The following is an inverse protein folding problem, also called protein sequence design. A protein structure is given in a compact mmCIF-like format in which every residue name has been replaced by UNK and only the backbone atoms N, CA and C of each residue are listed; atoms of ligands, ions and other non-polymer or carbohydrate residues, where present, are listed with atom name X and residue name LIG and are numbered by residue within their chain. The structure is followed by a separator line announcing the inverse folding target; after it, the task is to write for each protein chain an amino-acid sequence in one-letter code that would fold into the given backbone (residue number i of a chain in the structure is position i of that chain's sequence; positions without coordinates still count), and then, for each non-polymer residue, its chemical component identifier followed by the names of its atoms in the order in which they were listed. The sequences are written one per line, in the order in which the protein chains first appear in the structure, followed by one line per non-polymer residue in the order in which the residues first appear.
data_IF_869054144354
#
_entry.id   IF_869054144354
#
_cell.length_a   1.000
_cell.length_b   1.000
_cell.length_c   1.000
_cell.angle_alpha   90.00
_cell.angle_beta   90.00
_cell.angle_gamma   90.00
#
_symmetry.space_group_name_H-M   'P 1'
#
loop_
_entity.id
_entity.type
_entity.pdbx_description
1 polymer ?
#
# COMPACT_ATOMS: atom_id res chain seq x y z
N UNK A 1 -61.00 -2.36 55.17
CA UNK A 1 -59.63 -3.28 55.19
C UNK A 1 -59.04 -3.06 53.76
N UNK A 2 -57.98 -2.15 53.94
CA UNK A 2 -57.47 -1.71 52.46
C UNK A 2 -56.27 -3.17 52.49
N UNK A 3 -56.25 -2.76 51.29
CA UNK A 3 -55.80 -3.99 50.07
C UNK A 3 -54.03 -3.82 50.24
N UNK A 4 -53.26 -4.55 50.53
CA UNK A 4 -51.62 -4.93 50.52
C UNK A 4 -51.67 -5.14 48.86
N UNK A 5 -50.55 -4.34 48.20
CA UNK A 5 -49.78 -4.60 47.17
C UNK A 5 -49.29 -6.19 47.11
N UNK A 6 -49.11 -6.49 46.36
CA UNK A 6 -48.64 -8.14 46.02
C UNK A 6 -46.90 -7.83 45.23
N UNK A 7 -46.07 -8.62 46.56
CA UNK A 7 -44.97 -8.68 45.93
C UNK A 7 -44.42 -9.34 44.82
N UNK A 8 -44.99 -9.55 43.80
CA UNK A 8 -44.74 -10.52 42.68
C UNK A 8 -44.56 -9.47 41.46
N UNK A 9 -45.08 -7.82 41.81
CA UNK A 9 -44.79 -7.06 40.38
C UNK A 9 -43.18 -6.67 41.04
N UNK A 10 -42.52 -6.78 41.44
CA UNK A 10 -41.34 -6.22 41.59
C UNK A 10 -40.23 -6.96 41.10
N UNK A 11 -40.64 -8.49 40.88
CA UNK A 11 -39.60 -8.70 40.06
C UNK A 11 -39.41 -9.07 39.04
N UNK A 12 -39.74 -8.78 37.65
CA UNK A 12 -40.61 -8.59 36.58
C UNK A 12 -39.35 -6.93 36.33
N UNK A 13 -39.82 -5.98 37.41
CA UNK A 13 -38.72 -5.03 36.81
C UNK A 13 -37.22 -5.08 36.72
N UNK A 14 -36.91 -5.82 37.87
CA UNK A 14 -35.40 -6.16 37.70
C UNK A 14 -34.78 -6.39 36.43
N UNK A 15 -35.53 -7.55 35.84
CA UNK A 15 -35.08 -8.28 34.95
C UNK A 15 -35.20 -7.30 33.50
N UNK A 16 -36.33 -6.41 33.53
CA UNK A 16 -36.56 -5.44 32.46
C UNK A 16 -35.44 -4.97 32.54
N UNK A 17 -34.74 -3.96 33.54
CA UNK A 17 -33.81 -3.15 33.39
C UNK A 17 -32.34 -3.94 33.83
N UNK A 18 -32.20 -4.97 34.07
CA UNK A 18 -30.99 -5.60 33.59
C UNK A 18 -30.94 -5.66 31.98
N UNK A 19 -31.97 -6.21 31.38
CA UNK A 19 -31.81 -6.33 30.18
C UNK A 19 -31.80 -5.38 29.36
N UNK A 20 -32.48 -4.07 29.32
CA UNK A 20 -32.39 -2.90 29.12
C UNK A 20 -30.85 -2.26 29.14
N UNK A 21 -30.36 -2.62 30.21
CA UNK A 21 -29.01 -2.25 30.51
C UNK A 21 -27.69 -3.33 29.92
N UNK A 22 -28.35 -4.19 29.73
CA UNK A 22 -27.49 -5.16 28.78
C UNK A 22 -27.03 -4.77 27.18
N UNK A 23 -28.63 -4.12 26.68
CA UNK A 23 -28.56 -3.65 25.68
C UNK A 23 -28.26 -2.23 25.74
N UNK A 24 -27.68 -1.27 26.15
CA UNK A 24 -27.46 -0.03 26.29
C UNK A 24 -25.84 0.14 26.14
N UNK A 25 -24.90 -1.28 27.15
CA UNK A 25 -23.82 -1.40 27.43
C UNK A 25 -23.05 -1.03 25.50
N UNK A 26 -23.50 -1.66 24.74
CA UNK A 26 -22.58 -2.14 23.66
C UNK A 26 -22.94 -0.61 22.92
N UNK A 27 -24.17 -0.33 22.89
CA UNK A 27 -24.12 1.29 22.21
C UNK A 27 -23.70 2.49 22.98
N UNK A 28 -23.00 2.46 24.28
CA UNK A 28 -22.63 3.46 24.68
C UNK A 28 -21.03 3.17 24.62
N UNK A 29 -20.55 1.90 24.63
CA UNK A 29 -19.25 1.33 23.84
C UNK A 29 -19.01 1.76 23.05
N UNK A 30 -20.00 1.63 21.74
CA UNK A 30 -19.90 2.52 20.21
C UNK A 30 -19.74 3.61 20.24
N UNK A 31 -20.72 4.29 21.01
CA UNK A 31 -20.44 6.04 21.18
C UNK A 31 -19.40 6.66 21.74
N UNK A 32 -18.58 6.08 22.57
CA UNK A 32 -17.47 6.17 23.39
C UNK A 32 -15.72 5.78 22.68
N UNK A 33 -16.31 4.46 21.82
CA UNK A 33 -14.97 4.14 21.02
C UNK A 33 -15.22 4.74 19.92
N UNK A 34 -15.96 5.79 19.03
CA UNK A 34 -16.09 5.54 17.49
C UNK A 34 -15.36 7.04 17.43
N UNK A 35 -14.83 6.69 16.01
CA UNK A 35 -13.46 7.78 15.36
C UNK A 35 -13.84 9.56 15.82
N UNK A 36 -13.35 10.00 16.76
CA UNK A 36 -12.95 11.39 16.62
C UNK A 36 -12.10 11.74 15.83
N UNK A 37 -12.87 13.39 15.78
CA UNK A 37 -12.24 14.22 14.73
C UNK A 37 -10.80 15.14 15.72
N UNK A 38 -9.73 15.06 14.62
CA UNK A 38 -8.72 16.09 15.29
C UNK A 38 -8.32 17.14 14.35
N UNK A 39 -8.17 18.58 14.51
CA UNK A 39 -7.83 19.78 13.84
C UNK A 39 -6.40 19.19 13.75
N UNK A 40 -5.83 19.31 12.64
CA UNK A 40 -4.42 18.96 12.22
C UNK A 40 -4.21 19.92 10.83
N UNK A 41 -2.90 20.17 11.18
CA UNK A 41 -2.15 21.70 9.81
C UNK A 41 -0.89 20.69 9.50
N UNK A 42 -1.08 20.56 7.82
CA UNK A 42 -0.22 20.47 7.38
C UNK A 42 1.10 21.14 7.39
N UNK A 43 2.34 20.29 8.13
CA UNK A 43 3.56 20.78 8.29
C UNK A 43 4.22 20.53 7.19
N UNK A 44 4.88 19.44 6.86
CA UNK A 44 5.59 19.07 5.38
C UNK A 44 4.64 18.00 4.44
N UNK A 45 5.37 18.47 3.15
CA UNK A 45 5.36 17.54 2.15
C UNK A 45 6.32 16.90 1.20
N UNK A 46 6.46 16.47 1.71
CA UNK A 46 7.85 15.29 1.22
C UNK A 46 7.20 14.42 -0.39
N UNK A 47 7.98 14.68 -1.35
CA UNK A 47 7.48 13.54 -2.28
C UNK A 47 9.19 12.96 -2.53
N UNK A 48 8.76 11.65 -3.29
CA UNK A 48 10.11 10.69 -3.77
C UNK A 48 9.69 10.17 -5.09
N UNK A 49 10.83 10.09 -6.07
CA UNK A 49 10.32 9.87 -7.74
C UNK A 49 11.51 8.54 -7.59
N UNK A 50 10.98 7.74 -7.56
CA UNK A 50 11.91 6.20 -7.96
C UNK A 50 12.01 5.92 -9.48
N UNK A 51 12.75 5.70 -10.51
CA UNK A 51 13.00 4.70 -11.75
C UNK A 51 14.05 3.77 -11.39
N UNK A 52 13.31 2.43 -11.29
CA UNK A 52 14.35 1.45 -11.91
C UNK A 52 15.11 1.48 -12.77
N UNK A 53 16.71 1.30 -12.99
CA UNK A 53 17.59 1.37 -14.35
C UNK A 53 17.97 -0.59 -14.26
N UNK A 54 17.32 -1.24 -15.29
CA UNK A 54 17.49 -2.53 -15.47
C UNK A 54 18.90 -2.73 -16.78
N UNK A 55 19.68 -3.28 -16.15
CA UNK A 55 20.57 -4.59 -17.44
C UNK A 55 20.17 -5.29 -17.45
N UNK A 56 20.79 -5.50 -19.35
CA UNK A 56 20.28 -7.21 -19.47
C UNK A 56 21.77 -7.36 -19.17
N UNK A 57 20.95 -9.08 -18.96
CA UNK A 57 22.02 -9.93 -18.40
C UNK A 57 22.09 -11.32 -18.62
N UNK A 58 23.13 -12.13 -19.27
CA UNK A 58 22.76 -13.71 -19.55
C UNK A 58 22.38 -14.39 -18.20
N UNK A 59 21.65 -14.80 -18.45
CA UNK A 59 21.06 -15.96 -16.89
C UNK A 59 20.68 -17.25 -17.48
N UNK A 60 21.09 -18.18 -16.58
CA UNK A 60 20.44 -19.20 -16.76
C UNK A 60 19.22 -20.26 -16.98
N UNK A 61 18.51 -20.23 -17.81
CA UNK A 61 16.97 -20.95 -17.63
C UNK A 61 16.63 -21.89 -18.12
N UNK A 62 15.85 -23.18 -17.78
CA UNK A 62 15.68 -23.94 -18.04
C UNK A 62 13.63 -24.79 -18.70
N UNK A 63 13.73 -24.70 -19.90
CA UNK A 63 12.12 -24.62 -20.55
C UNK A 63 11.99 -25.79 -21.69
N UNK A 64 11.37 -26.30 -22.00
CA UNK A 64 10.77 -27.05 -22.92
C UNK A 64 11.37 -26.55 -24.09
N UNK A 65 12.10 -27.42 -25.17
CA UNK A 65 12.65 -26.95 -26.51
C UNK A 65 11.73 -25.96 -27.50
N UNK A 66 10.15 -26.03 -27.10
CA UNK A 66 9.31 -25.25 -27.72
C UNK A 66 9.10 -24.06 -27.45
N UNK A 67 10.00 -23.76 -26.48
CA UNK A 67 9.29 -22.41 -25.90
C UNK A 67 11.08 -21.48 -25.79
N UNK A 68 12.00 -21.89 -26.43
CA UNK A 68 13.43 -21.59 -26.56
C UNK A 68 13.19 -19.88 -27.05
N UNK A 69 13.92 -19.01 -26.31
CA UNK A 69 13.62 -17.84 -26.95
C UNK A 69 14.89 -17.91 -28.02
N UNK A 70 14.80 -16.44 -29.21
CA UNK A 70 15.58 -16.54 -30.76
C UNK A 70 17.02 -15.92 -29.70
N UNK A 71 17.14 -15.82 -28.49
CA UNK A 71 18.47 -15.48 -28.22
C UNK A 71 19.49 -15.99 -27.45
N UNK A 72 18.59 -17.04 -27.52
CA UNK A 72 19.43 -18.00 -26.17
C UNK A 72 20.59 -19.04 -26.85
N UNK A 73 21.70 -18.98 -25.93
CA UNK A 73 22.91 -19.39 -26.06
C UNK A 73 23.21 -20.71 -25.07
N UNK A 74 24.15 -21.57 -25.76
CA UNK A 74 24.86 -22.77 -25.13
C UNK A 74 23.69 -23.94 -24.57
N UNK A 75 22.70 -23.83 -25.64
CA UNK A 75 21.51 -25.09 -25.44
C UNK A 75 21.91 -26.50 -25.47
N UNK A 76 21.66 -26.91 -23.94
CA UNK A 76 21.59 -28.35 -23.53
C UNK A 76 19.95 -28.78 -24.11
N UNK A 77 20.61 -30.00 -24.18
CA UNK A 77 18.79 -31.05 -24.51
C UNK A 77 19.14 -32.11 -24.46
N UNK A 78 17.98 -32.51 -23.60
CA UNK A 78 17.50 -33.60 -22.74
C UNK A 78 16.20 -33.99 -22.67
N UNK A 79 16.27 -35.77 -22.68
CA UNK A 79 14.75 -35.80 -22.86
C UNK A 79 14.23 -35.98 -21.42
N UNK A 80 12.95 -35.90 -21.25
CA UNK A 80 12.34 -35.74 -20.06
C UNK A 80 10.57 -35.78 -20.08
N UNK A 81 10.53 -36.79 -19.28
CA UNK A 81 8.56 -36.83 -19.55
C UNK A 81 8.08 -35.57 -18.33
N UNK A 82 7.05 -35.19 -19.20
CA UNK A 82 6.51 -34.00 -18.47
C UNK A 82 5.50 -34.75 -17.58
N UNK A 83 5.60 -33.51 -16.39
CA UNK A 83 4.95 -34.12 -15.15
C UNK A 83 3.22 -33.92 -15.35
N UNK A 84 3.20 -32.83 -16.41
CA UNK A 84 2.05 -32.18 -16.77
C UNK A 84 0.58 -32.96 -17.37
N UNK A 85 1.65 -34.03 -17.65
CA UNK A 85 1.26 -35.21 -18.72
C UNK A 85 0.77 -34.35 -20.11
N UNK A 86 1.16 -33.20 -20.84
CA UNK A 86 0.70 -32.81 -21.37
C UNK A 86 1.26 -33.24 -22.94
N UNK A 87 2.31 -33.18 -22.88
CA UNK A 87 3.60 -33.40 -23.69
C UNK A 87 4.37 -35.09 -23.76
N UNK A 88 3.87 -35.93 -22.97
CA UNK A 88 4.38 -37.29 -22.63
C UNK A 88 6.37 -36.77 -22.58
N UNK A 89 6.51 -37.70 -23.39
CA UNK A 89 8.38 -37.55 -23.64
C UNK A 89 8.35 -36.70 -24.85
N UNK A 90 9.55 -35.54 -24.27
CA UNK A 90 9.99 -34.32 -25.15
C UNK A 90 11.28 -33.90 -24.28
N UNK A 91 11.73 -33.01 -25.23
CA UNK A 91 13.48 -32.26 -25.01
C UNK A 91 12.67 -31.20 -24.36
N UNK A 92 13.78 -31.40 -22.91
CA UNK A 92 13.80 -30.49 -22.45
C UNK A 92 15.20 -29.67 -22.59
N UNK A 93 15.21 -28.21 -22.64
CA UNK A 93 16.19 -27.41 -23.09
C UNK A 93 17.20 -26.67 -21.49
N UNK A 94 18.06 -26.38 -21.34
CA UNK A 94 18.74 -25.83 -20.73
C UNK A 94 19.99 -25.01 -21.42
N UNK A 95 19.66 -23.18 -20.74
CA UNK A 95 20.09 -22.26 -21.80
C UNK A 95 20.51 -21.20 -21.11
N UNK A 96 21.36 -20.61 -21.56
CA UNK A 96 21.17 -18.83 -21.48
C UNK A 96 20.85 -17.83 -22.21
N UNK A 97 19.72 -17.26 -21.56
CA UNK A 97 19.07 -16.48 -22.62
C UNK A 97 19.12 -14.78 -21.67
N UNK A 98 19.25 -13.37 -22.64
CA UNK A 98 19.20 -12.13 -22.02
C UNK A 98 18.29 -11.96 -20.99
N UNK A 99 18.12 -11.65 -19.54
CA UNK A 99 17.04 -11.00 -18.82
C UNK A 99 17.11 -9.48 -18.54
N UNK A 100 16.25 -8.98 -18.03
CA UNK A 100 16.22 -7.94 -17.95
C UNK A 100 16.13 -7.77 -16.26
N UNK A 101 17.33 -7.42 -15.48
CA UNK A 101 17.68 -7.40 -13.95
C UNK A 101 17.99 -6.24 -13.47
N UNK A 102 16.77 -5.77 -12.95
CA UNK A 102 16.93 -4.42 -12.02
C UNK A 102 18.26 -4.57 -11.12
N UNK A 103 19.07 -3.49 -11.71
CA UNK A 103 20.59 -3.16 -11.30
C UNK A 103 20.61 -2.21 -10.04
N UNK A 104 19.43 -0.88 -10.38
CA UNK A 104 20.14 0.23 -9.54
C UNK A 104 19.00 0.87 -9.31
N UNK A 105 18.33 1.96 -8.48
CA UNK A 105 17.55 3.43 -8.68
C UNK A 105 18.39 4.71 -9.33
N UNK A 106 17.39 5.54 -10.11
CA UNK A 106 17.36 6.49 -10.20
C UNK A 106 16.67 7.33 -9.19
N UNK A 107 17.24 8.17 -8.07
CA UNK A 107 16.52 8.61 -7.01
C UNK A 107 16.04 10.48 -7.36
N UNK A 108 15.07 10.56 -7.27
CA UNK A 108 14.82 12.60 -6.82
C UNK A 108 13.93 12.19 -5.67
N UNK A 109 14.27 13.31 -4.61
CA UNK A 109 13.65 13.81 -4.04
C UNK A 109 12.79 15.00 -3.26
N UNK A 110 12.28 15.30 -2.47
CA UNK A 110 12.23 16.66 -2.09
C UNK A 110 10.89 17.15 -1.48
N UNK A 111 10.65 18.65 -1.67
CA UNK A 111 9.31 19.27 -0.56
C UNK A 111 8.68 19.92 -1.06
N UNK A 112 7.75 20.47 -0.87
CA UNK A 112 7.36 21.46 -1.03
C UNK A 112 7.72 22.73 -0.85
N UNK A 113 7.63 23.88 -1.60
CA UNK A 113 7.00 24.16 -3.02
C UNK A 113 7.64 23.72 -3.72
N UNK A 114 8.26 22.92 -3.92
CA UNK A 114 9.13 22.20 -5.12
C UNK A 114 8.52 21.42 -5.51
N UNK A 115 7.97 21.09 -7.01
CA UNK A 115 7.25 20.41 -7.91
C UNK A 115 7.77 19.04 -7.45
N UNK A 116 7.11 18.08 -7.79
CA UNK A 116 7.46 16.46 -7.84
C UNK A 116 8.32 15.90 -9.30
N UNK A 117 9.69 15.76 -9.06
CA UNK A 117 10.31 16.19 -10.88
C UNK A 117 10.99 14.18 -11.03
N UNK A 118 10.71 13.56 -11.97
CA UNK A 118 11.49 12.21 -12.21
C UNK A 118 12.80 12.60 -12.57
N UNK A 119 13.85 12.00 -11.78
CA UNK A 119 15.12 11.79 -12.08
C UNK A 119 15.74 11.83 -12.98
N UNK A 120 16.82 12.86 -13.90
CA UNK A 120 17.85 12.31 -15.06
C UNK A 120 18.01 10.93 -14.99
N UNK A 121 18.24 10.49 -15.93
CA UNK A 121 18.88 8.83 -16.14
C UNK A 121 19.79 8.99 -16.88
N UNK A 122 20.84 8.43 -16.17
CA UNK A 122 22.61 7.98 -16.88
C UNK A 122 22.51 7.01 -17.25
N UNK A 123 22.09 6.22 -18.55
CA UNK A 123 22.03 5.02 -18.86
C UNK A 123 23.38 4.50 -19.53
N UNK A 124 23.93 3.63 -19.06
CA UNK A 124 25.05 2.71 -19.65
C UNK A 124 24.77 1.84 -20.72
N UNK A 125 25.19 2.05 -22.09
CA UNK A 125 24.96 1.46 -23.50
C UNK A 125 23.48 1.62 -23.63
N UNK A 126 22.68 2.54 -23.91
CA UNK A 126 21.46 2.18 -24.31
C UNK A 126 20.80 1.60 -25.66
N UNK A 127 20.34 0.62 -25.69
CA UNK A 127 20.21 0.01 -26.58
C UNK A 127 21.23 -1.14 -27.34
N UNK A 128 22.29 -1.29 -26.30
CA UNK A 128 23.28 -2.55 -26.73
C UNK A 128 22.31 -3.58 -25.86
N UNK A 129 23.22 -5.10 -26.22
CA UNK A 129 22.34 -6.26 -25.92
C UNK A 129 22.78 -6.30 -24.52
N UNK A 130 23.90 -5.12 -24.07
CA UNK A 130 24.25 -5.70 -22.18
C UNK A 130 23.69 -3.76 -21.71
N UNK A 131 23.00 -3.40 -22.41
CA UNK A 131 22.31 -1.86 -22.06
C UNK A 131 21.60 -1.85 -20.87
N UNK A 132 21.90 -0.64 -20.26
CA UNK A 132 20.77 -0.15 -19.52
C UNK A 132 19.74 0.69 -20.49
N UNK A 133 18.21 0.35 -19.26
CA UNK A 133 17.04 0.77 -19.67
C UNK A 133 15.98 1.45 -18.67
N UNK A 134 15.32 2.13 -18.78
CA UNK A 134 14.42 2.45 -17.82
C UNK A 134 13.46 0.92 -17.60
N UNK A 135 13.43 0.49 -16.17
CA UNK A 135 12.26 -0.04 -16.14
C UNK A 135 11.02 0.43 -15.00
N UNK A 136 10.50 0.31 -14.34
CA UNK A 136 9.70 0.17 -13.57
C UNK A 136 9.57 2.01 -12.92
N UNK A 137 8.92 2.98 -12.97
CA UNK A 137 8.48 4.09 -11.85
C UNK A 137 7.75 4.10 -11.10
N UNK A 138 8.60 4.65 -9.72
CA UNK A 138 7.61 4.73 -8.54
C UNK A 138 7.65 6.11 -8.36
N UNK A 139 5.97 6.15 -7.70
CA UNK A 139 6.16 7.27 -6.97
C UNK A 139 5.12 7.33 -5.48
N UNK A 140 6.11 8.42 -5.32
CA UNK A 140 5.63 8.79 -3.52
C UNK A 140 5.43 9.75 -2.52
N UNK A 141 4.59 10.08 -2.27
CA UNK A 141 3.99 11.73 -1.94
C UNK A 141 3.10 11.71 -0.59
N UNK A 142 3.58 11.67 0.01
CA UNK A 142 3.43 12.09 1.85
C UNK A 142 3.18 13.55 2.39
N UNK A 143 1.93 13.56 3.21
CA UNK A 143 1.57 14.83 4.07
C UNK A 143 2.14 14.63 4.69
N UNK A 144 2.81 15.12 5.77
CA UNK A 144 2.94 15.17 7.45
C UNK A 144 2.00 15.83 8.07
N UNK A 145 1.08 15.82 9.16
CA UNK A 145 0.33 16.56 9.73
C UNK A 145 0.08 16.34 11.49
N UNK A 146 0.01 17.51 11.60
CA UNK A 146 0.39 17.79 13.46
C UNK A 146 -0.99 18.13 13.89
N UNK A 147 -1.19 18.01 15.16
CA UNK A 147 -1.99 18.59 15.77
C UNK A 147 -1.93 19.33 17.00
N UNK A 148 -2.28 20.06 17.59
CA UNK A 148 -1.88 21.06 18.23
C UNK A 148 -1.02 20.70 19.90
N UNK A 149 -2.23 19.39 20.07
CA UNK A 149 -1.53 18.64 21.29
C UNK A 149 0.13 17.57 20.86
N UNK A 150 0.56 18.43 19.66
CA UNK A 150 2.24 17.56 19.19
C UNK A 150 1.90 16.19 18.43
N UNK A 151 0.88 15.31 18.62
CA UNK A 151 0.68 14.17 17.83
C UNK A 151 0.96 14.59 16.57
N UNK A 152 1.09 13.23 15.65
CA UNK A 152 1.56 13.56 14.37
C UNK A 152 1.53 12.59 13.51
N UNK A 153 1.12 13.02 12.55
CA UNK A 153 0.39 11.35 11.22
C UNK A 153 1.19 11.69 9.96
N UNK A 154 1.51 10.98 9.06
CA UNK A 154 1.77 10.76 7.80
C UNK A 154 1.02 9.71 7.08
N UNK A 155 -0.12 10.85 5.96
CA UNK A 155 -0.34 10.31 4.98
C UNK A 155 0.41 10.24 3.49
N UNK A 156 0.16 8.95 2.93
CA UNK A 156 -0.17 8.96 1.28
C UNK A 156 -0.69 9.11 0.85
N UNK A 157 -0.52 10.02 -0.24
CA UNK A 157 -1.50 10.34 -1.11
C UNK A 157 -1.22 10.13 -2.38
N UNK A 158 -2.29 10.35 -3.35
CA UNK A 158 -2.23 10.27 -5.10
C UNK A 158 -1.29 11.98 -5.21
N UNK A 159 -0.86 12.13 -6.54
CA UNK A 159 -0.35 13.17 -6.69
C UNK A 159 -1.27 14.69 -6.93
N UNK A 160 -2.23 14.22 -7.21
CA UNK A 160 -3.36 15.30 -7.73
C UNK A 160 -3.56 15.96 -6.06
N UNK A 161 -3.99 14.96 -5.03
CA UNK A 161 -5.07 15.27 -4.14
C UNK A 161 -3.31 16.00 -2.87
N UNK A 162 -2.65 15.40 -3.04
CA UNK A 162 -1.21 15.80 -2.46
C UNK A 162 -1.01 17.58 -3.39
N UNK A 163 -0.96 17.68 -4.20
CA UNK A 163 -1.06 18.98 -5.06
C UNK A 163 -2.00 20.19 -4.50
N UNK A 164 -3.31 19.78 -4.44
CA UNK A 164 -4.88 20.43 -3.25
C UNK A 164 -4.15 21.46 -2.51
N UNK A 165 -3.02 20.35 -1.53
CA UNK A 165 -3.55 20.87 -0.07
C UNK A 165 -1.73 21.91 0.01
N UNK A 166 -2.42 23.21 0.57
CA UNK A 166 -1.13 23.82 0.54
C UNK A 166 -0.08 23.49 2.01
N UNK A 167 1.22 23.80 2.50
CA UNK A 167 1.48 23.77 3.41
C UNK A 167 0.99 24.99 4.52
N UNK A 168 0.71 24.33 5.90
CA UNK A 168 0.28 25.66 6.63
C UNK A 168 -1.53 24.91 6.66
N UNK A 169 -2.17 24.51 5.75
CA UNK A 169 -2.98 24.14 5.36
C UNK A 169 -4.34 23.70 7.29
N UNK A 170 -5.34 24.00 7.55
CA UNK A 170 -5.64 23.46 8.30
C UNK A 170 -6.77 22.46 7.81
N UNK A 171 -7.07 21.13 8.66
CA UNK A 171 -7.69 19.81 8.02
C UNK A 171 -8.22 19.62 9.08
N UNK A 172 -9.44 18.94 9.31
CA UNK A 172 -10.16 17.58 9.83
C UNK A 172 -9.64 16.32 10.04
N UNK A 173 -8.99 15.47 10.57
CA UNK A 173 -8.48 14.53 10.34
C UNK A 173 -9.43 13.50 11.29
N UNK A 174 -10.22 12.30 10.88
CA UNK A 174 -11.18 11.15 11.66
C UNK A 174 -9.49 10.60 12.13
N UNK A 175 -9.31 10.34 13.61
CA UNK A 175 -8.84 9.27 13.96
C UNK A 175 -9.38 8.32 15.01
N UNK A 176 -8.93 6.95 14.57
CA UNK A 176 -9.98 5.79 15.49
C UNK A 176 -9.30 5.99 16.84
N UNK A 177 -10.10 4.78 17.52
CA UNK A 177 -9.46 4.67 18.76
C UNK A 177 -8.37 4.42 19.58
N UNK A 178 -7.38 3.61 18.34
CA UNK A 178 -6.00 3.15 18.24
C UNK A 178 -5.08 4.61 17.66
N UNK A 179 -5.66 5.30 17.29
CA UNK A 179 -4.67 6.59 17.00
C UNK A 179 -4.50 6.52 15.55
N UNK A 180 -5.34 5.87 15.06
CA UNK A 180 -4.61 5.26 13.24
C UNK A 180 -5.24 6.28 12.73
N UNK A 181 -4.95 7.26 12.13
CA UNK A 181 -5.64 8.40 11.12
C UNK A 181 -6.27 7.83 9.39
N UNK A 182 -7.87 8.14 9.76
CA UNK A 182 -8.14 8.32 8.49
C UNK A 182 -7.97 9.65 7.34
N UNK A 183 -6.27 8.95 6.98
CA UNK A 183 -6.07 9.96 5.64
C UNK A 183 -7.04 10.40 4.39
N UNK A 184 -8.33 9.29 4.11
CA UNK A 184 -9.27 10.13 3.29
C UNK A 184 -10.34 10.95 3.70
N UNK A 185 -10.31 11.11 4.66
CA UNK A 185 -11.37 11.64 5.71
C UNK A 185 -11.20 13.34 5.48
N UNK A 186 -10.19 14.00 5.37
CA UNK A 186 -10.24 15.00 4.73
C UNK A 186 -10.70 15.58 3.94
N UNK A 187 -10.25 14.81 2.85
CA UNK A 187 -10.29 14.98 1.36
C UNK A 187 -11.55 15.02 0.33
N UNK A 188 -13.03 13.49 1.38
CA UNK A 188 -13.90 14.11 0.94
C UNK A 188 -14.81 15.61 0.78
N UNK A 189 -14.48 16.36 1.05
CA UNK A 189 -15.31 17.77 0.95
C UNK A 189 -15.43 18.57 -0.44
#
# INVERSE_FOLDING_TARGET
MKPQPSLTFQRHWRWLYFGLGLLALPLLGWVFSGPHRADVTVVAKPWRRLVEIERRVLEMQSDWCDRLPAEAQGVERQMREDPSGQRGLAEYCRFRAPEWRRRRFAVADGEAPVPPFWPALELQNPGSPEGERAGRRLAEQELLLRAEDGREWTCRLSVADWQRLALGQQLRLQVDRFGVADCASFLAR
#
